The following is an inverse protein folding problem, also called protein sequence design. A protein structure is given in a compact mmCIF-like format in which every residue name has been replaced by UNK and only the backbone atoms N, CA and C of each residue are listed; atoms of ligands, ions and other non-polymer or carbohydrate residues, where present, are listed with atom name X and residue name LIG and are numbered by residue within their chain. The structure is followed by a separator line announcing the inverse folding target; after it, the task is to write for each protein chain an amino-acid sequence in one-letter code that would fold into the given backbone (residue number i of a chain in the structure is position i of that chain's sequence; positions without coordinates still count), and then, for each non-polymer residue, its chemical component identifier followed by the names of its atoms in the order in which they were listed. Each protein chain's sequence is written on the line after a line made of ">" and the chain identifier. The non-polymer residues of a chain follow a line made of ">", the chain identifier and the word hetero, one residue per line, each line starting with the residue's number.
data_IF_103821403072
#
_entry.id   IF_103821403072
#
_cell.length_a   1.000
_cell.length_b   1.000
_cell.length_c   1.000
_cell.angle_alpha   90.00
_cell.angle_beta   90.00
_cell.angle_gamma   90.00
#
_symmetry.space_group_name_H-M   'P 1'
#
loop_
_entity.id
_entity.type
_entity.pdbx_description
1 polymer ?
#
# COMPACT_ATOMS: atom_id res chain seq x y z
N UNK A 1 -8.00 14.22 -1.90
CA UNK A 1 -7.27 12.44 -1.82
C UNK A 1 -6.70 11.77 -2.50
N UNK A 2 -8.32 11.52 -3.43
CA UNK A 2 -7.70 10.15 -4.74
C UNK A 2 -6.57 10.65 -5.65
N UNK A 3 -6.25 11.96 -5.90
CA UNK A 3 -4.55 11.60 -6.59
C UNK A 3 -3.88 11.46 -5.35
N UNK A 4 -3.96 12.15 -4.37
CA UNK A 4 -2.79 11.68 -2.64
C UNK A 4 -2.69 10.30 -2.88
N UNK A 5 -4.20 8.92 -2.91
CA UNK A 5 -3.59 7.90 -2.00
C UNK A 5 -3.16 6.91 -4.12
N UNK A 6 -3.44 7.82 -4.47
CA UNK A 6 -2.63 7.13 -6.38
C UNK A 6 -0.91 7.56 -6.08
N UNK A 7 -0.69 8.54 -5.90
CA UNK A 7 0.85 8.83 -5.62
C UNK A 7 1.11 8.07 -4.69
N UNK A 8 0.69 7.75 -3.52
CA UNK A 8 1.32 6.65 -2.30
C UNK A 8 1.19 5.33 -2.84
N UNK A 9 0.45 5.10 -3.98
CA UNK A 9 0.57 3.62 -3.86
C UNK A 9 1.69 3.18 -5.08
N UNK A 10 1.47 3.90 -6.33
CA UNK A 10 2.59 4.06 -7.34
C UNK A 10 3.87 4.52 -6.64
N UNK A 11 3.97 5.34 -5.92
CA UNK A 11 5.51 5.59 -5.42
C UNK A 11 5.61 3.80 -4.33
N UNK A 12 5.18 3.62 -3.37
CA UNK A 12 5.27 2.51 -3.11
C UNK A 12 5.51 0.97 -3.90
N UNK A 13 4.82 0.87 -4.80
CA UNK A 13 5.46 -0.15 -5.71
C UNK A 13 6.43 -0.23 -7.01
N UNK A 14 6.75 1.22 -7.03
CA UNK A 14 8.18 1.30 -7.62
C UNK A 14 9.38 1.27 -6.84
N UNK A 15 9.31 1.74 -5.39
CA UNK A 15 10.35 1.18 -4.60
C UNK A 15 10.18 -0.14 -4.49
N UNK A 16 9.59 -0.85 -4.00
CA UNK A 16 9.49 -2.28 -3.82
C UNK A 16 10.08 -2.89 -5.08
N UNK A 17 9.57 -2.77 -5.99
CA UNK A 17 10.49 -3.08 -7.13
C UNK A 17 11.96 -2.77 -7.64
N UNK A 18 12.18 -1.37 -7.53
CA UNK A 18 13.38 -1.13 -7.05
C UNK A 18 14.03 -2.13 -5.63
N UNK A 19 13.76 -1.95 -4.83
CA UNK A 19 14.76 -2.88 -4.23
C UNK A 19 14.51 -4.09 -4.29
N UNK A 20 13.66 -4.72 -5.21
CA UNK A 20 13.59 -6.42 -4.96
C UNK A 20 15.04 -6.26 -6.46
N UNK A 21 14.65 -5.37 -7.35
CA UNK A 21 15.60 -5.17 -8.29
C UNK A 21 17.07 -5.32 -8.08
N UNK A 22 17.21 -4.34 -7.19
CA UNK A 22 18.66 -3.97 -6.43
C UNK A 22 19.15 -5.61 -5.68
N UNK A 23 18.27 -5.60 -4.38
CA UNK A 23 18.51 -6.48 -3.98
C UNK A 23 19.19 -8.31 -4.27
N UNK A 24 18.22 -8.09 -5.58
CA UNK A 24 18.34 -9.88 -6.36
C UNK A 24 19.76 -9.27 -7.07
N UNK A 25 19.93 -8.47 -7.31
CA UNK A 25 21.28 -7.73 -8.12
C UNK A 25 22.23 -8.55 -7.28
N UNK A 26 22.09 -7.74 -6.47
CA UNK A 26 23.58 -7.62 -5.09
C UNK A 26 23.47 -8.98 -4.48
N UNK A 27 22.35 -9.94 -4.56
CA UNK A 27 22.28 -11.33 -3.96
C UNK A 27 23.20 -12.24 -5.20
N UNK A 28 22.82 -12.05 -5.89
CA UNK A 28 23.13 -12.84 -7.45
C UNK A 28 24.82 -12.59 -7.88
N UNK A 29 25.16 -11.73 -7.48
CA UNK A 29 26.55 -11.22 -7.61
C UNK A 29 27.96 -11.50 -6.00
N UNK A 30 26.93 -11.95 -5.23
CA UNK A 30 27.95 -11.96 -4.02
C UNK A 30 28.53 -12.83 -3.49
N UNK A 31 29.84 -13.10 -3.46
CA UNK A 31 30.57 -13.88 -2.10
C UNK A 31 30.43 -13.35 -0.81
N UNK A 32 28.98 -13.91 -0.12
CA UNK A 32 28.62 -13.57 0.83
C UNK A 32 29.80 -12.91 2.14
N UNK A 33 30.07 -11.65 1.37
CA UNK A 33 30.16 -10.56 2.58
C UNK A 33 29.31 -9.92 3.44
N UNK A 34 29.80 -9.71 4.58
CA UNK A 34 29.30 -9.00 5.53
C UNK A 34 28.35 -7.89 5.14
N UNK A 35 29.46 -6.68 4.16
CA UNK A 35 28.89 -5.57 3.62
C UNK A 35 27.44 -5.68 2.48
N UNK A 36 27.76 -6.54 1.75
CA UNK A 36 26.53 -6.96 1.07
C UNK A 36 25.04 -7.28 1.80
N UNK A 37 25.46 -7.96 2.91
CA UNK A 37 24.34 -8.11 4.15
C UNK A 37 23.63 -6.89 4.41
N UNK A 38 24.77 -5.82 4.76
CA UNK A 38 24.22 -4.83 5.72
C UNK A 38 23.28 -4.08 4.16
N UNK A 39 23.73 -3.88 3.32
CA UNK A 39 23.07 -3.19 2.36
C UNK A 39 22.00 -3.72 1.67
N UNK A 40 21.66 -5.01 1.82
CA UNK A 40 20.48 -5.04 1.45
C UNK A 40 19.78 -4.90 2.69
N UNK A 41 20.09 -5.12 4.14
CA UNK A 41 19.04 -4.68 4.94
C UNK A 41 18.76 -3.48 5.09
N UNK A 42 19.84 -2.31 5.32
CA UNK A 42 19.17 -0.94 5.01
C UNK A 42 18.33 -0.97 3.57
N UNK A 43 18.13 -1.10 3.04
CA UNK A 43 17.14 -1.39 1.71
C UNK A 43 15.68 -1.61 2.11
N UNK A 44 15.73 -3.05 3.07
CA UNK A 44 14.83 -3.62 3.47
C UNK A 44 14.15 -2.76 4.59
N UNK A 45 14.85 -2.42 5.35
CA UNK A 45 14.28 -0.90 6.76
C UNK A 45 13.83 -0.23 6.19
N UNK A 46 14.31 0.36 4.73
CA UNK A 46 13.38 1.92 4.03
C UNK A 46 12.02 1.29 3.22
N UNK A 47 12.19 0.06 2.84
CA UNK A 47 11.21 -0.59 1.97
C UNK A 47 9.61 -0.54 3.22
N UNK A 48 10.41 -1.16 4.70
CA UNK A 48 9.18 -1.47 5.50
C UNK A 48 8.63 0.03 5.60
N UNK A 49 9.52 1.01 6.12
CA UNK A 49 9.24 1.89 6.74
C UNK A 49 8.01 2.95 5.56
N UNK A 50 8.68 2.77 4.57
CA UNK A 50 7.46 3.41 3.72
C UNK A 50 6.58 2.94 2.87
N UNK A 51 6.39 1.15 2.99
CA UNK A 51 5.66 0.81 3.05
C UNK A 51 4.27 0.68 4.22
N UNK A 52 5.01 0.98 5.55
CA UNK A 52 4.00 1.20 6.32
C UNK A 52 3.16 2.92 6.71
N UNK A 53 4.32 3.85 5.74
CA UNK A 53 3.64 5.42 5.80
C UNK A 53 2.54 4.65 4.91
N UNK A 54 2.65 4.10 3.60
CA UNK A 54 1.30 4.23 2.80
C UNK A 54 0.16 3.57 3.14
N UNK A 55 0.45 2.31 3.93
CA UNK A 55 -0.65 1.75 4.16
C UNK A 55 -1.65 2.28 5.43
N UNK A 56 -0.81 3.31 6.31
CA UNK A 56 -1.07 3.86 7.12
C UNK A 56 -1.93 5.43 6.50
N UNK A 57 -1.36 6.10 5.12
CA UNK A 57 -2.03 6.80 4.70
C UNK A 57 -3.56 6.60 3.75
N UNK A 58 -3.54 5.03 3.39
CA UNK A 58 -4.77 4.56 2.93
C UNK A 58 -5.77 4.66 4.09
N UNK A 59 -5.09 3.93 5.19
CA UNK A 59 -6.05 3.59 5.95
C UNK A 59 -6.91 4.83 6.27
N UNK A 60 -6.38 5.50 6.38
CA UNK A 60 -6.58 7.18 6.87
C UNK A 60 -7.92 7.92 5.80
N UNK A 61 -7.37 7.69 4.85
CA UNK A 61 -7.97 7.86 3.26
C UNK A 61 -9.61 6.88 3.22
N UNK A 62 -9.18 6.12 3.65
CA UNK A 62 -10.85 5.02 3.59
C UNK A 62 -11.54 5.04 4.77
N UNK A 63 -10.92 5.45 5.96
CA UNK A 63 -11.70 6.09 7.29
C UNK A 63 -12.31 7.36 7.17
N UNK A 64 -11.80 8.50 6.38
CA UNK A 64 -12.43 9.87 5.99
C UNK A 64 -13.37 9.75 4.99
N UNK A 65 -13.32 8.96 4.25
CA UNK A 65 -14.35 8.26 3.13
C UNK A 65 -15.85 7.82 3.47
N UNK A 66 -15.32 6.71 4.65
CA UNK A 66 -16.36 6.38 5.30
C UNK A 66 -17.39 7.05 6.39
N UNK A 67 -16.45 8.13 6.70
CA UNK A 67 -17.24 9.38 7.81
C UNK A 67 -18.21 10.15 6.77
N UNK A 68 -17.44 10.42 5.89
CA UNK A 68 -18.36 11.41 4.88
C UNK A 68 -19.53 10.87 4.37
N UNK A 69 -19.34 9.59 3.87
CA UNK A 69 -20.40 8.84 3.27
C UNK A 69 -21.46 8.56 4.21
N UNK A 70 -20.97 7.80 5.57
CA UNK A 70 -21.98 7.66 6.24
C UNK A 70 -22.75 9.28 6.69
N UNK A 71 -22.14 10.10 6.93
CA UNK A 71 -22.77 11.50 7.07
C UNK A 71 -23.26 11.62 6.29
N UNK A 72 -23.24 11.60 4.40
CA UNK A 72 -24.29 11.88 4.32
C UNK A 72 -25.64 11.04 3.69
N UNK A 73 -25.15 9.59 3.98
CA UNK A 73 -26.86 8.95 3.42
C UNK A 73 -27.80 9.20 4.96
N UNK A 74 -26.29 9.82 6.14
CA UNK A 74 -27.92 9.99 7.28
C UNK A 74 -28.61 11.31 6.80
N UNK A 75 -28.04 11.99 6.46
CA UNK A 75 -28.32 13.24 6.24
C UNK A 75 -29.59 12.95 5.34
N UNK A 76 -29.48 12.04 4.11
CA UNK A 76 -30.23 11.75 2.96
C UNK A 76 -31.95 11.16 3.47
N UNK A 77 -31.52 10.11 4.55
CA UNK A 77 -32.15 9.63 5.46
C UNK A 77 -33.33 10.27 6.11
N UNK A 78 -32.63 11.09 7.29
CA UNK A 78 -33.36 12.27 7.90
C UNK A 78 -34.63 13.28 7.17
N UNK A 79 -34.06 13.64 5.40
CA UNK A 79 -34.69 14.20 4.44
C UNK A 79 -35.71 13.50 4.11
N UNK A 80 -36.02 12.30 4.06
CA UNK A 80 -36.92 11.01 3.06
C UNK A 80 -36.27 10.92 1.67
N UNK A 81 -35.41 11.27 1.32
CA UNK A 81 -34.44 11.07 0.14
C UNK A 81 -33.74 9.71 -0.10
N UNK A 82 -34.00 8.85 0.98
CA UNK A 82 -32.83 7.90 0.79
C UNK A 82 -32.41 7.19 -0.21
N UNK A 83 -33.79 6.86 -1.16
CA UNK A 83 -33.34 6.16 -2.76
C UNK A 83 -32.74 7.11 -3.57
N UNK A 84 -31.86 8.28 -3.25
CA UNK A 84 -31.29 9.32 -4.49
C UNK A 84 -29.38 8.88 -4.34
N UNK A 85 -29.56 7.63 -3.26
CA UNK A 85 -28.49 7.12 -3.02
C UNK A 85 -27.89 5.78 -2.21
N UNK A 86 -27.00 5.38 -3.29
CA UNK A 86 -26.91 4.10 -2.78
C UNK A 86 -26.00 3.59 -1.73
N UNK A 87 -26.28 3.03 -0.56
CA UNK A 87 -25.23 2.47 0.50
C UNK A 87 -24.03 1.49 -0.24
N UNK A 88 -24.67 0.94 -1.30
CA UNK A 88 -23.46 0.18 -1.81
C UNK A 88 -22.15 0.91 -2.46
N UNK A 89 -22.21 2.28 -2.44
CA UNK A 89 -20.92 2.86 -2.38
C UNK A 89 -20.19 3.27 -1.19
N UNK A 90 -20.20 2.96 -0.31
CA UNK A 90 -19.16 2.72 0.87
C UNK A 90 -18.50 1.39 0.68
N UNK A 91 -19.53 0.61 0.42
CA UNK A 91 -18.59 -1.31 -0.21
C UNK A 91 -17.41 -1.29 -1.03
N UNK A 92 -17.76 -0.31 -2.05
CA UNK A 92 -17.12 -0.04 -3.39
C UNK A 92 -16.04 0.80 -3.28
N UNK A 93 -16.30 1.67 -1.87
CA UNK A 93 -14.51 2.48 -1.66
C UNK A 93 -13.85 1.67 -0.85
N UNK A 94 -14.64 0.71 0.10
CA UNK A 94 -13.49 -0.53 0.69
C UNK A 94 -13.12 -1.04 0.24
N UNK A 95 -13.72 -2.21 -0.90
CA UNK A 95 -12.94 -2.94 -1.60
C UNK A 95 -11.97 -2.37 -2.34
N UNK A 96 -12.08 -1.07 -2.91
CA UNK A 96 -11.11 -0.45 -3.80
C UNK A 96 -9.58 0.01 -3.12
N UNK A 97 -9.92 0.35 -1.89
CA UNK A 97 -8.58 0.45 -0.68
C UNK A 97 -8.11 -0.47 -0.15
N UNK A 98 -9.05 -1.84 -0.32
CA UNK A 98 -8.49 -3.53 0.00
C UNK A 98 -7.40 -3.68 -0.63
N UNK A 99 -8.07 -4.00 -2.12
CA UNK A 99 -7.29 -3.90 -3.28
C UNK A 99 -5.99 -3.57 -3.39
N UNK A 100 -5.73 -2.23 -3.48
CA UNK A 100 -4.42 -1.21 -3.52
C UNK A 100 -3.60 -1.56 -2.62
N UNK A 101 -4.03 -1.80 -0.84
CA UNK A 101 -3.16 -1.86 0.21
C UNK A 101 -2.79 -3.69 -0.34
N UNK A 102 -3.71 -4.29 -0.23
CA UNK A 102 -3.04 -5.72 -1.04
C UNK A 102 -1.97 -5.68 -2.07
N UNK A 103 -1.90 -5.18 -3.26
CA UNK A 103 -0.93 -5.06 -3.85
C UNK A 103 0.63 -4.80 -3.39
N UNK A 104 0.84 -3.25 -2.96
CA UNK A 104 1.21 -2.82 -1.73
C UNK A 104 2.12 -4.11 -0.74
N UNK A 105 0.85 -4.63 -0.15
CA UNK A 105 1.90 -5.58 0.92
C UNK A 105 2.13 -6.42 -0.13
N UNK A 106 1.90 -7.19 -1.17
CA UNK A 106 2.26 -8.43 -1.83
C UNK A 106 3.51 -8.11 -2.70
N UNK A 107 3.67 -6.86 -3.12
CA UNK A 107 4.97 -6.44 -3.55
C UNK A 107 5.99 -6.02 -2.93
N UNK A 108 5.47 -5.45 -1.82
CA UNK A 108 6.67 -5.62 -0.73
C UNK A 108 7.38 -6.51 -0.44
N UNK A 109 6.60 -7.55 0.44
CA UNK A 109 6.68 -9.07 0.65
C UNK A 109 8.08 -9.55 -0.19
N UNK A 110 7.35 -10.06 -1.69
CA UNK A 110 7.98 -10.64 -2.47
C UNK A 110 9.10 -9.87 -2.97
N UNK A 111 9.63 -8.55 -2.63
CA UNK A 111 10.82 -7.87 -2.66
C UNK A 111 11.75 -7.97 -1.69
N UNK A 112 11.31 -7.67 -0.12
CA UNK A 112 11.71 -8.99 1.00
C UNK A 112 12.09 -10.18 0.58
N UNK A 113 11.58 -11.26 0.52
CA UNK A 113 11.34 -12.67 0.20
C UNK A 113 12.55 -13.28 -1.07
N UNK A 114 12.57 -12.45 -1.96
CA UNK A 114 12.75 -13.00 -2.90
C UNK A 114 14.73 -13.21 -3.06
N UNK A 115 15.33 -11.64 -2.72
CA UNK A 115 16.52 -12.08 -2.91
C UNK A 115 17.12 -12.96 -1.99
N UNK A 116 16.85 -12.97 -1.03
CA UNK A 116 17.33 -13.99 0.36
C UNK A 116 16.95 -15.53 0.06
N UNK A 117 16.17 -15.64 -0.95
CA UNK A 117 15.98 -16.97 -1.46
C UNK A 117 16.83 -17.09 -2.78
N UNK A 118 17.67 -16.20 -3.25
CA UNK A 118 18.50 -16.14 -4.30
C UNK A 118 19.95 -16.37 -4.06
N UNK A 119 19.92 -15.36 -2.70
CA UNK A 119 21.11 -15.86 -1.53
C UNK A 119 21.62 -17.30 -1.83
#
# INVERSE_FOLDING_TARGET
>A
NTRTDTIFILTAILLNLLTLAINSMVAAESNDSVTTTIVMVMFVCLLIVVNLVVIFGLLKGKQTRAKLINGLLKMYKDQGVEGYYDESLLSNYNTRYNLFMLVVVFTGLIAIVVPYVIR
#
